data_IF_612145606189
#
_entry.id   IF_612145606189
#
_cell.length_a   1.000
_cell.length_b   1.000
_cell.length_c   1.000
_cell.angle_alpha   90.00
_cell.angle_beta   90.00
_cell.angle_gamma   90.00
#
_symmetry.space_group_name_H-M   'P 1'
#
loop_
_entity.id
_entity.type
_entity.pdbx_description
1 polymer ?
#
# COMPACT_ATOMS: atom_id res chain seq x y z
N UNK A 1 -4.65 36.93 9.47
CA UNK A 1 -5.64 36.12 8.77
C UNK A 1 -5.44 34.44 8.81
N UNK A 2 -6.02 34.00 9.42
CA UNK A 2 -5.61 32.51 9.70
C UNK A 2 -6.23 31.60 8.03
N UNK A 3 -4.74 31.02 7.80
CA UNK A 3 -5.30 29.41 7.06
C UNK A 3 -5.64 29.05 7.38
N UNK A 4 -6.80 28.60 6.38
CA UNK A 4 -7.71 27.40 6.23
C UNK A 4 -6.99 26.44 5.69
N UNK A 5 -7.16 25.27 6.68
CA UNK A 5 -6.56 24.10 5.87
C UNK A 5 -8.02 23.54 5.67
N UNK A 6 -7.91 22.74 4.35
CA UNK A 6 -8.32 21.69 4.04
C UNK A 6 -9.01 20.82 5.25
N UNK A 7 -10.31 20.34 5.00
CA UNK A 7 -11.03 19.95 6.37
C UNK A 7 -10.87 18.13 5.94
N UNK A 8 -10.61 17.67 6.86
CA UNK A 8 -10.29 15.87 6.73
C UNK A 8 -11.78 15.79 5.90
N UNK A 9 -11.51 14.81 4.69
CA UNK A 9 -12.61 13.81 4.38
C UNK A 9 -12.42 12.76 4.21
N UNK A 10 -13.78 12.05 4.64
CA UNK A 10 -13.87 10.71 4.72
C UNK A 10 -13.53 10.37 3.12
N UNK A 11 -12.71 9.45 2.92
CA UNK A 11 -12.03 8.88 1.79
C UNK A 11 -12.00 7.36 1.66
N UNK A 12 -12.34 6.57 0.52
CA UNK A 12 -12.55 5.14 0.42
C UNK A 12 -11.57 4.68 -0.43
N UNK A 13 -10.77 3.23 -0.13
CA UNK A 13 -9.57 2.99 -0.96
C UNK A 13 -10.11 2.55 -2.50
N UNK A 14 -9.83 3.30 -3.29
CA UNK A 14 -10.30 2.96 -5.11
C UNK A 14 -9.42 2.04 -5.69
N UNK A 15 -8.12 1.81 -5.62
CA UNK A 15 -7.26 1.05 -6.00
C UNK A 15 -7.29 -0.52 -5.35
N UNK A 16 -7.67 -1.32 -6.62
CA UNK A 16 -7.67 -2.64 -5.95
C UNK A 16 -6.51 -3.32 -5.50
N UNK A 17 -5.97 -4.46 -4.78
CA UNK A 17 -4.93 -4.72 -4.54
C UNK A 17 -4.37 -5.61 -5.80
N UNK A 18 -3.24 -5.37 -5.72
CA UNK A 18 -2.21 -5.91 -7.21
C UNK A 18 -1.98 -7.12 -6.44
N UNK A 19 -2.05 -8.34 -7.19
CA UNK A 19 -1.62 -9.61 -6.80
C UNK A 19 -1.22 -10.60 -8.35
N UNK A 20 -0.12 -11.51 -8.15
CA UNK A 20 -0.41 -12.32 -8.99
C UNK A 20 -0.66 -13.69 -8.26
N UNK A 21 -1.16 -14.75 -8.96
CA UNK A 21 -1.29 -16.48 -8.31
C UNK A 21 -0.35 -16.95 -7.46
N UNK A 22 0.80 -16.52 -7.50
CA UNK A 22 2.29 -16.90 -6.97
C UNK A 22 3.06 -15.72 -6.18
N UNK A 23 2.61 -14.68 -6.07
CA UNK A 23 2.80 -13.65 -5.33
C UNK A 23 3.40 -13.98 -3.78
N UNK A 24 4.49 -13.37 -3.70
CA UNK A 24 5.40 -14.14 -2.54
C UNK A 24 5.66 -13.26 -1.31
N UNK A 25 5.62 -12.04 -1.61
CA UNK A 25 5.65 -10.95 -0.89
C UNK A 25 4.37 -9.53 -0.97
N UNK A 26 4.50 -9.19 -0.03
CA UNK A 26 3.15 -8.08 0.29
C UNK A 26 3.63 -6.93 0.54
N UNK A 27 3.67 -6.29 -0.19
CA UNK A 27 3.82 -4.66 0.88
C UNK A 27 2.41 -3.95 0.59
N UNK A 28 2.46 -3.40 2.30
CA UNK A 28 1.40 -2.55 2.44
C UNK A 28 1.93 -1.28 2.65
N UNK A 29 1.17 -0.12 2.16
CA UNK A 29 1.24 1.24 2.43
C UNK A 29 0.10 1.72 3.86
N UNK A 30 -0.01 2.81 3.69
CA UNK A 30 -0.93 3.12 5.02
C UNK A 30 -2.68 3.36 4.24
N UNK A 31 -2.36 4.67 3.40
CA UNK A 31 -3.51 4.96 2.18
C UNK A 31 -2.89 5.55 1.19
N UNK A 32 -3.80 5.29 -0.12
CA UNK A 32 -2.85 6.11 -1.44
C UNK A 32 -3.19 7.33 -1.56
N UNK A 33 -1.72 7.94 -1.54
CA UNK A 33 -1.82 9.77 -2.00
C UNK A 33 -3.06 9.87 -3.10
N UNK A 34 -3.13 11.28 -2.87
CA UNK A 34 -3.77 12.04 -3.82
C UNK A 34 -3.66 11.84 -5.42
N UNK A 35 -2.10 11.95 -5.90
CA UNK A 35 -2.10 11.06 -7.06
C UNK A 35 -1.98 9.88 -7.44
N UNK A 36 -1.53 8.91 -6.64
CA UNK A 36 -2.47 7.10 -6.84
C UNK A 36 -3.50 7.34 -6.85
N UNK A 37 -4.57 7.90 -6.21
CA UNK A 37 -6.18 7.91 -6.30
C UNK A 37 -6.22 8.44 -7.78
N UNK A 38 -5.99 9.22 -8.22
CA UNK A 38 -6.26 9.81 -9.75
C UNK A 38 -5.66 9.08 -10.55
N UNK A 39 -4.47 8.61 -10.57
CA UNK A 39 -3.89 7.76 -11.31
C UNK A 39 -4.44 6.30 -11.73
N UNK A 40 -4.95 5.95 -10.21
CA UNK A 40 -5.52 4.35 -10.58
C UNK A 40 -4.53 3.31 -10.00
N UNK A 41 -3.48 3.82 -9.51
CA UNK A 41 -2.15 2.78 -9.40
C UNK A 41 -1.39 3.13 -8.07
N UNK A 42 -0.43 2.47 -7.44
CA UNK A 42 0.27 3.05 -6.57
C UNK A 42 1.51 3.82 -6.68
N UNK A 43 1.86 4.34 -5.81
CA UNK A 43 2.84 5.06 -5.66
C UNK A 43 3.08 5.95 -6.69
N UNK A 44 1.94 6.47 -6.98
CA UNK A 44 1.94 7.38 -8.92
C UNK A 44 2.45 8.59 -8.65
N UNK A 45 2.74 9.49 -7.14
CA UNK A 45 3.17 10.71 -7.50
C UNK A 45 4.61 10.93 -7.89
N UNK A 46 5.10 11.80 -8.74
CA UNK A 46 6.22 11.59 -9.18
C UNK A 46 7.71 11.72 -8.36
N UNK A 47 7.43 12.33 -7.07
CA UNK A 47 8.38 12.31 -6.45
C UNK A 47 8.65 11.55 -5.14
N UNK A 48 7.34 10.38 -5.26
CA UNK A 48 7.44 9.25 -4.60
C UNK A 48 8.65 8.07 -5.05
N UNK A 49 9.70 7.55 -4.15
CA UNK A 49 11.20 7.12 -4.10
C UNK A 49 10.68 5.53 -4.10
N UNK A 50 9.23 5.13 -3.90
CA UNK A 50 9.20 4.06 -3.94
C UNK A 50 9.50 2.57 -5.04
N UNK A 51 9.47 3.01 -6.30
CA UNK A 51 9.38 2.75 -7.40
C UNK A 51 10.94 2.58 -7.85
N UNK A 52 12.07 3.66 -7.46
CA UNK A 52 13.42 3.83 -7.40
C UNK A 52 14.25 2.91 -6.72
N UNK A 53 13.19 2.70 -5.35
CA UNK A 53 13.84 1.65 -4.19
C UNK A 53 13.87 0.48 -4.75
N UNK A 54 12.77 0.02 -5.63
CA UNK A 54 12.43 -1.35 -5.80
C UNK A 54 12.75 -1.53 -6.49
N UNK A 55 13.22 -0.93 -7.71
CA UNK A 55 13.85 -1.49 -8.90
C UNK A 55 15.52 -1.32 -8.85
N UNK A 56 16.02 -0.21 -7.40
CA UNK A 56 17.44 -0.83 -7.16
C UNK A 56 17.31 -2.17 -6.21
N UNK A 57 16.83 -2.32 -5.57
CA UNK A 57 16.54 -3.04 -4.48
C UNK A 57 16.90 -4.91 -5.65
N UNK A 58 15.81 -4.58 -6.56
CA UNK A 58 15.91 -6.40 -8.07
C UNK A 58 17.16 -6.01 -9.08
N UNK A 59 17.99 -4.68 -8.91
CA UNK A 59 18.89 -4.54 -10.09
C UNK A 59 18.23 -4.48 -11.33
N UNK A 60 16.73 -3.68 -11.47
CA UNK A 60 16.13 -3.77 -12.84
C UNK A 60 16.23 -2.34 -13.48
N UNK A 61 15.37 -2.01 -14.30
CA UNK A 61 14.85 -0.78 -15.46
C UNK A 61 13.94 -0.50 -14.04
N UNK A 62 14.39 1.18 -14.22
CA UNK A 62 13.24 1.89 -13.78
C UNK A 62 11.51 1.83 -14.08
N UNK A 63 10.51 1.15 -13.59
CA UNK A 63 8.87 1.07 -14.49
C UNK A 63 8.53 2.30 -14.43
N UNK A 64 8.08 2.92 -15.75
CA UNK A 64 7.97 4.58 -15.94
C UNK A 64 6.01 4.39 -15.76
N UNK A 65 5.87 3.61 -16.70
CA UNK A 65 3.84 3.30 -17.03
C UNK A 65 3.23 2.38 -15.85
N UNK A 66 1.88 2.64 -15.91
CA UNK A 66 1.47 1.59 -14.81
C UNK A 66 1.29 0.05 -15.51
N UNK A 67 1.36 0.16 -16.85
CA UNK A 67 1.52 -1.81 -17.49
C UNK A 67 2.92 -1.83 -17.05
N UNK A 68 4.38 -1.70 -16.84
CA UNK A 68 5.48 -1.66 -16.72
C UNK A 68 5.88 -1.40 -14.98
N UNK A 69 4.91 -1.13 -14.21
CA UNK A 69 4.85 -1.08 -12.63
C UNK A 69 4.25 -2.55 -12.40
N UNK A 70 2.90 -2.88 -13.33
CA UNK A 70 2.59 -4.35 -12.98
C UNK A 70 3.37 -5.41 -13.63
N UNK A 71 3.76 -5.50 -14.60
CA UNK A 71 4.83 -6.36 -15.02
C UNK A 71 6.18 -6.15 -14.60
N UNK A 72 6.90 -5.31 -13.61
CA UNK A 72 7.87 -5.60 -12.33
C UNK A 72 7.61 -6.09 -11.60
N UNK A 73 6.17 -5.71 -10.57
CA UNK A 73 5.14 -6.04 -9.50
C UNK A 73 5.14 -8.08 -10.40
N UNK A 74 4.95 -8.42 -10.98
CA UNK A 74 4.53 -9.68 -11.31
C UNK A 74 5.96 -11.22 -11.54
N UNK A 75 6.57 -9.75 -12.16
CA UNK A 75 8.21 -10.61 -12.70
C UNK A 75 8.57 -10.91 -11.22
N UNK A 76 9.21 -10.41 -10.07
CA UNK A 76 9.31 -10.26 -8.22
C UNK A 76 8.56 -10.55 -7.71
N UNK A 77 6.95 -11.57 -7.70
CA UNK A 77 6.46 -12.31 -6.82
C UNK A 77 5.44 -11.04 -6.00
N UNK A 78 5.59 -9.64 -5.92
CA UNK A 78 4.93 -8.75 -5.15
C UNK A 78 4.10 -8.11 -5.48
N UNK A 79 2.75 -8.52 -4.29
CA UNK A 79 1.79 -7.71 -4.35
C UNK A 79 1.81 -6.63 -3.29
N UNK A 80 1.01 -5.50 -3.55
CA UNK A 80 0.77 -4.26 -3.54
C UNK A 80 -0.59 -4.17 -2.43
N UNK A 81 -0.61 -3.83 -1.76
CA UNK A 81 -2.27 -2.51 -0.87
C UNK A 81 -2.04 -1.92 -0.25
N UNK A 82 -2.92 -1.81 0.80
CA UNK A 82 -2.76 -0.83 1.67
C UNK A 82 -3.83 -1.24 3.00
N UNK A 83 -3.28 -1.18 4.15
CA UNK A 83 -3.83 -1.10 5.36
C UNK A 83 -5.28 -0.77 5.74
N UNK A 84 -5.61 0.60 5.25
CA UNK A 84 -6.95 1.25 5.64
C UNK A 84 -7.77 0.90 3.82
N UNK A 85 -9.15 0.71 4.36
CA UNK A 85 -10.14 0.36 3.37
C UNK A 85 -10.79 1.75 3.05
N UNK A 86 -10.69 2.49 4.64
CA UNK A 86 -11.18 3.97 4.41
C UNK A 86 -10.76 4.31 5.43
N UNK A 87 -11.04 5.78 5.54
CA UNK A 87 -10.08 6.78 6.48
C UNK A 87 -10.81 8.51 6.51
N UNK A 88 -10.65 8.70 7.21
CA UNK A 88 -10.49 10.65 7.10
C UNK A 88 -9.20 10.80 7.11
N UNK A 89 -8.52 11.65 5.87
CA UNK A 89 -7.93 12.41 5.97
C UNK A 89 -7.90 13.69 5.12
N UNK A 90 -7.06 14.03 5.21
CA UNK A 90 -6.31 15.13 4.62
C UNK A 90 -5.55 15.41 3.24
N UNK A 91 -6.05 15.63 2.27
CA UNK A 91 -5.19 15.26 0.93
C UNK A 91 -3.95 13.84 1.01
N UNK A 92 -2.49 14.06 1.04
CA UNK A 92 -1.78 13.05 1.02
C UNK A 92 -1.42 13.09 2.42
N UNK A 93 -2.09 13.82 3.44
CA UNK A 93 -0.82 13.79 4.62
C UNK A 93 -1.36 12.21 5.19
N UNK A 94 -0.06 11.33 5.41
CA UNK A 94 -0.03 9.96 6.55
C UNK A 94 -0.80 10.65 8.17
N UNK A 95 0.00 12.08 8.44
CA UNK A 95 0.11 11.91 9.61
C UNK A 95 -1.70 12.62 10.21
N UNK A 96 -2.38 13.51 9.24
CA UNK A 96 -3.78 13.04 9.51
C UNK A 96 -4.64 11.88 9.52
N UNK A 97 -4.34 10.71 9.12
CA UNK A 97 -4.78 9.60 9.08
C UNK A 97 -5.98 9.41 10.43
N UNK A 98 -7.04 8.98 10.26
CA UNK A 98 -7.86 8.73 11.84
C UNK A 98 -9.55 8.16 11.01
N UNK A 99 -10.34 7.23 12.06
CA UNK A 99 -11.18 6.58 11.68
C UNK A 99 -10.64 5.40 10.75
N UNK A 100 -10.07 5.03 10.93
CA UNK A 100 -9.79 3.56 10.10
C UNK A 100 -10.24 2.44 10.00
N UNK A 101 -10.83 1.90 9.15
CA UNK A 101 -11.64 0.99 8.80
C UNK A 101 -10.30 0.46 7.86
N UNK A 102 -9.59 -1.01 8.22
CA UNK A 102 -9.07 -1.44 7.68
C UNK A 102 -9.29 -2.69 6.40
N UNK A 103 -8.74 -2.71 5.47
CA UNK A 103 -8.54 -4.00 4.58
C UNK A 103 -8.77 -5.34 4.78
N UNK A 104 -9.48 -6.33 4.79
CA UNK A 104 -9.27 -7.99 5.20
C UNK A 104 -8.07 -8.14 4.05
N UNK A 105 -6.96 -8.18 4.44
CA UNK A 105 -5.98 -9.24 3.57
C UNK A 105 -6.15 -10.74 3.61
N UNK A 106 -7.41 -11.53 4.52
CA UNK A 106 -6.84 -12.44 4.89
C UNK A 106 -7.33 -13.30 3.47
N UNK A 107 -8.03 -12.78 2.58
CA UNK A 107 -8.34 -13.56 1.62
C UNK A 107 -6.89 -13.58 0.72
N UNK A 108 -6.42 -12.61 0.36
CA UNK A 108 -4.98 -12.69 -0.28
C UNK A 108 -3.87 -13.47 0.47
N UNK A 109 -3.35 -13.40 1.64
CA UNK A 109 -3.09 -14.21 2.13
C UNK A 109 -3.56 -15.96 2.40
N UNK A 110 -4.41 -16.36 2.10
CA UNK A 110 -5.15 -17.61 1.81
C UNK A 110 -4.72 -17.90 0.50
N UNK A 111 -5.35 -16.90 -0.18
CA UNK A 111 -5.16 -17.84 -1.91
C UNK A 111 -3.78 -17.73 -2.57
N UNK A 112 -2.84 -17.11 -1.62
CA UNK A 112 -1.28 -17.06 -2.16
C UNK A 112 -0.45 -17.75 -1.60
N UNK A 113 1.12 -17.65 -1.68
CA UNK A 113 2.10 -18.30 -0.81
C UNK A 113 2.96 -17.42 0.02
N UNK A 114 2.27 -16.17 0.49
CA UNK A 114 2.84 -15.15 0.95
C UNK A 114 3.95 -15.12 1.77
N UNK A 115 5.43 -15.39 1.89
CA UNK A 115 5.97 -15.34 2.92
C UNK A 115 6.28 -14.56 3.75
N UNK A 116 6.83 -13.19 3.20
CA UNK A 116 6.88 -11.94 3.92
C UNK A 116 5.56 -10.50 3.62
N UNK A 117 5.17 -10.02 4.56
CA UNK A 117 4.30 -8.78 5.07
C UNK A 117 5.67 -7.74 5.09
N UNK A 118 5.81 -7.06 4.16
CA UNK A 118 6.43 -5.16 4.59
C UNK A 118 5.82 -4.01 4.66
N UNK A 119 6.24 -3.57 5.44
CA UNK A 119 4.87 -2.18 5.95
C UNK A 119 6.08 -1.10 5.48
N UNK A 120 5.35 -0.18 4.82
CA UNK A 120 5.76 0.95 4.04
C UNK A 120 5.36 1.79 4.94
N UNK A 121 6.38 2.74 5.72
CA UNK A 121 6.37 3.32 6.80
C UNK A 121 6.26 3.49 7.68
N UNK A 122 6.28 4.49 8.78
CA UNK A 122 5.83 4.71 10.30
C UNK A 122 3.96 4.18 10.34
N UNK A 123 3.51 4.88 9.82
CA UNK A 123 1.92 4.85 9.43
C UNK A 123 1.22 3.87 9.09
N UNK A 124 1.69 3.09 8.20
CA UNK A 124 1.80 1.96 8.05
C UNK A 124 1.82 0.89 8.62
N UNK A 125 2.82 1.03 9.26
CA UNK A 125 3.25 -0.10 10.60
C UNK A 125 2.23 0.30 11.97
N UNK A 126 1.93 1.42 12.38
CA UNK A 126 1.03 1.84 13.20
C UNK A 126 -0.32 1.54 13.16
N UNK A 127 -0.90 1.54 12.00
CA UNK A 127 -2.26 1.07 11.34
C UNK A 127 -2.09 -0.92 11.13
N UNK A 128 -1.14 -1.35 11.05
CA UNK A 128 -1.24 -2.79 11.14
C UNK A 128 -0.99 -3.16 12.10
N UNK A 129 0.07 -2.79 13.09
CA UNK A 129 -0.18 -3.06 14.47
C UNK A 129 -1.37 -3.30 15.17
N UNK A 130 -2.22 -2.32 14.76
CA UNK A 130 -3.58 -1.75 15.50
C UNK A 130 -4.53 -2.94 15.09
N UNK A 131 -4.57 -3.10 13.68
CA UNK A 131 -6.10 -3.84 13.21
C UNK A 131 -5.32 -5.13 12.93
N UNK A 132 -4.23 -5.27 11.75
CA UNK A 132 -4.23 -6.55 11.34
C UNK A 132 -2.93 -7.56 11.62
N UNK A 133 -2.58 -7.05 12.86
CA UNK A 133 -1.33 -8.03 13.65
C UNK A 133 -1.32 -9.63 13.99
N UNK A 134 -2.87 -9.49 14.67
CA UNK A 134 -2.95 -10.92 14.95
C UNK A 134 -3.91 -11.78 13.82
N UNK A 135 -4.03 -10.89 12.81
CA UNK A 135 -4.68 -12.13 11.97
C UNK A 135 -3.89 -12.72 11.12
N UNK A 136 -2.92 -11.33 10.85
CA UNK A 136 -1.71 -11.99 9.79
C UNK A 136 -1.10 -13.10 10.82
N UNK A 137 -0.63 -13.41 11.66
CA UNK A 137 0.19 -14.14 12.63
C UNK A 137 -0.32 -15.47 12.33
N UNK A 138 -1.70 -15.57 12.05
CA UNK A 138 -2.46 -17.06 12.04
C UNK A 138 -2.10 -17.66 10.59
N UNK A 139 -1.43 -16.58 9.90
CA UNK A 139 -0.81 -17.07 8.46
C UNK A 139 0.53 -17.70 8.57
N UNK A 140 1.48 -17.76 9.03
CA UNK A 140 2.76 -18.30 9.73
C UNK A 140 3.72 -16.90 8.45
N UNK A 141 3.24 -15.86 8.41
CA UNK A 141 4.04 -15.04 7.53
C UNK A 141 5.07 -13.97 8.43
N UNK A 142 6.27 -13.78 7.31
CA UNK A 142 7.37 -13.04 8.48
C UNK A 142 6.89 -11.77 8.31
N UNK A 143 6.89 -10.85 9.46
CA UNK A 143 6.36 -9.40 9.07
C UNK A 143 7.69 -8.36 9.37
#
# INVERSE_FOLDING_TARGET
>A
MSRIQAPAAVETHSIPPFFGDDSQILILGSFPSVKSRESGFYYGHPQNRFWRVLSSVFDAPLPQTIEQKREFLRTHYIALWDVAAECSIRGSADSSISAVTANDIAPLLRSMQIKAVFLNGQTAQKLFRKYLSEETAKFGCTV
#
